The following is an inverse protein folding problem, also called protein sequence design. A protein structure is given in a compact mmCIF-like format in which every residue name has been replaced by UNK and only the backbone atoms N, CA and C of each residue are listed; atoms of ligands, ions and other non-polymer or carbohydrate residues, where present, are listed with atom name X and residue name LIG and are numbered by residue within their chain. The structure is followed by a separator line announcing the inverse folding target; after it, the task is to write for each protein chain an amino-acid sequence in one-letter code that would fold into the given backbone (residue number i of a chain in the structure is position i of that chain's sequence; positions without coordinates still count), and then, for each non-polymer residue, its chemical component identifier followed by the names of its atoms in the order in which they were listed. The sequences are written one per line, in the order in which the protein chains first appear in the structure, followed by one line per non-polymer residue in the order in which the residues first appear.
data_IF_162692028811
#
_entry.id   IF_162692028811
#
_cell.length_a   1.000
_cell.length_b   1.000
_cell.length_c   1.000
_cell.angle_alpha   90.00
_cell.angle_beta   90.00
_cell.angle_gamma   90.00
#
_symmetry.space_group_name_H-M   'P 1'
#
loop_
_entity.id
_entity.type
_entity.pdbx_description
1 polymer ?
#
# COMPACT_ATOMS: atom_id res chain seq x y z
N UNK A 1 -8.65 -27.33 -10.31
CA UNK A 1 -9.18 -26.85 -8.85
C UNK A 1 -8.15 -25.63 -8.35
N UNK A 2 -8.58 -24.64 -8.82
CA UNK A 2 -7.65 -22.96 -8.19
C UNK A 2 -7.74 -23.02 -6.49
N UNK A 3 -6.56 -23.20 -5.85
CA UNK A 3 -6.40 -23.70 -4.69
C UNK A 3 -7.58 -22.09 -3.91
N UNK A 4 -8.05 -22.32 -3.07
CA UNK A 4 -8.80 -21.24 -2.24
C UNK A 4 -7.59 -20.34 -1.63
N UNK A 5 -8.16 -18.84 -2.07
CA UNK A 5 -7.37 -17.70 -1.13
C UNK A 5 -7.53 -17.68 0.18
N UNK A 6 -6.91 -17.39 0.69
CA UNK A 6 -6.98 -17.48 2.53
C UNK A 6 -6.82 -15.63 2.88
N UNK A 7 -7.13 -14.73 3.63
CA UNK A 7 -6.99 -13.80 4.17
C UNK A 7 -6.24 -14.21 5.59
N UNK A 8 -5.23 -14.43 5.75
CA UNK A 8 -4.01 -14.56 7.51
C UNK A 8 -4.27 -13.24 7.87
N UNK A 9 -4.11 -13.96 9.02
CA UNK A 9 -3.98 -12.83 10.45
C UNK A 9 -2.80 -13.45 11.35
N UNK A 10 -1.93 -12.64 11.54
CA UNK A 10 -0.18 -12.82 12.57
C UNK A 10 -0.41 -12.13 13.15
N UNK A 11 -0.68 -12.00 14.43
CA UNK A 11 -0.05 -11.66 15.56
C UNK A 11 1.09 -10.97 15.32
N UNK A 12 1.76 -10.10 15.57
CA UNK A 12 3.30 -9.53 15.91
C UNK A 12 3.26 -8.52 17.21
N UNK A 13 4.68 -8.87 17.73
CA UNK A 13 5.12 -7.94 18.74
C UNK A 13 6.00 -6.91 17.81
N UNK A 14 5.68 -5.66 18.02
CA UNK A 14 6.40 -4.70 17.41
C UNK A 14 7.87 -4.30 17.68
N UNK A 15 7.93 -4.43 19.12
CA UNK A 15 8.92 -4.18 20.07
C UNK A 15 9.87 -5.25 19.75
N UNK A 16 9.41 -5.92 19.68
CA UNK A 16 10.40 -7.40 19.66
C UNK A 16 10.96 -7.83 18.00
N UNK A 17 10.31 -7.17 17.08
CA UNK A 17 10.06 -6.86 15.57
C UNK A 17 11.71 -6.02 15.63
N UNK A 18 11.45 -4.64 16.58
CA UNK A 18 12.67 -3.76 16.22
C UNK A 18 13.89 -4.05 16.79
N UNK A 19 13.69 -4.97 17.80
CA UNK A 19 14.94 -5.56 18.40
C UNK A 19 15.59 -6.26 17.40
N UNK A 20 15.06 -7.69 17.31
CA UNK A 20 15.50 -8.57 16.03
C UNK A 20 15.82 -8.08 14.74
N UNK A 21 15.33 -6.99 14.76
CA UNK A 21 16.01 -6.09 13.24
C UNK A 21 17.38 -5.08 13.29
N UNK A 22 17.27 -4.99 14.87
CA UNK A 22 18.58 -4.18 15.27
C UNK A 22 19.73 -4.85 15.48
N UNK A 23 19.44 -6.03 15.68
CA UNK A 23 20.58 -7.01 15.73
C UNK A 23 21.61 -7.43 14.72
N UNK A 24 20.28 -7.52 13.40
CA UNK A 24 20.61 -7.90 12.21
C UNK A 24 21.01 -6.83 11.57
N UNK A 25 20.97 -5.59 11.80
CA UNK A 25 20.86 -4.14 11.31
C UNK A 25 20.20 -3.76 9.93
N UNK A 26 18.85 -4.68 9.98
CA UNK A 26 17.87 -4.57 9.17
C UNK A 26 17.08 -3.33 9.57
N UNK A 27 16.00 -2.80 8.54
CA UNK A 27 15.02 -1.64 8.97
C UNK A 27 15.65 -0.52 9.53
N UNK A 28 17.07 -0.16 9.74
CA UNK A 28 17.53 1.16 9.95
C UNK A 28 17.34 1.86 9.11
N UNK A 29 17.18 2.86 9.01
CA UNK A 29 17.22 3.85 7.78
C UNK A 29 17.78 5.04 7.99
N UNK A 30 18.36 5.75 7.31
CA UNK A 30 20.20 6.74 7.30
C UNK A 30 18.85 7.71 8.47
N UNK A 31 18.06 8.52 7.87
CA UNK A 31 17.30 8.99 9.06
C UNK A 31 16.86 8.25 10.52
N UNK A 32 17.25 7.54 11.07
CA UNK A 32 17.26 7.00 12.36
C UNK A 32 15.75 6.41 12.67
N UNK A 33 15.26 6.33 11.63
CA UNK A 33 13.48 5.77 11.74
C UNK A 33 13.88 4.24 11.48
N UNK A 34 12.92 3.59 11.63
CA UNK A 34 12.59 2.17 11.59
C UNK A 34 11.67 1.27 10.74
N UNK A 35 12.32 0.96 9.36
CA UNK A 35 11.33 0.83 8.35
C UNK A 35 10.72 -1.34 8.95
N UNK A 36 9.34 -0.99 9.17
CA UNK A 36 8.94 -1.98 9.55
C UNK A 36 8.40 -3.12 8.33
N UNK A 37 8.28 -2.45 7.01
CA UNK A 37 7.99 -3.56 5.92
C UNK A 37 9.36 -4.25 5.75
N UNK A 38 10.55 -3.40 5.98
CA UNK A 38 12.29 -4.01 5.33
C UNK A 38 12.20 -5.50 6.72
N UNK A 39 11.68 -4.88 7.59
CA UNK A 39 12.35 -6.27 8.57
C UNK A 39 11.30 -6.76 8.91
N UNK A 40 9.98 -6.95 8.57
CA UNK A 40 8.56 -8.06 8.04
C UNK A 40 9.07 -8.42 6.78
N UNK A 41 9.66 -8.41 5.46
CA UNK A 41 10.06 -8.86 4.86
C UNK A 41 11.12 -10.22 4.77
N UNK A 42 12.13 -9.70 5.70
CA UNK A 42 12.92 -10.70 6.27
C UNK A 42 12.43 -11.78 6.81
N UNK A 43 11.78 -11.31 8.09
CA UNK A 43 11.41 -12.39 9.16
C UNK A 43 10.58 -13.37 8.48
N UNK A 44 9.40 -12.92 7.45
CA UNK A 44 8.47 -13.44 6.90
C UNK A 44 8.81 -14.47 5.50
N UNK A 45 10.41 -14.05 4.93
CA UNK A 45 10.54 -14.83 4.38
C UNK A 45 11.59 -15.87 4.58
N UNK A 46 12.04 -15.71 5.98
CA UNK A 46 12.93 -16.71 6.66
C UNK A 46 11.81 -17.48 7.53
N UNK A 47 10.32 -17.09 7.86
CA UNK A 47 9.27 -18.03 8.77
C UNK A 47 8.42 -19.00 7.94
N UNK A 48 8.21 -18.60 7.14
CA UNK A 48 7.18 -19.05 5.94
C UNK A 48 7.85 -19.32 4.47
N UNK A 49 8.72 -18.72 4.04
CA UNK A 49 9.16 -18.98 3.12
C UNK A 49 9.00 -17.98 1.65
N UNK A 50 10.25 -17.70 1.37
CA UNK A 50 10.21 -16.33 0.08
C UNK A 50 8.51 -16.03 -0.52
N UNK A 51 7.89 -15.09 -0.39
CA UNK A 51 6.82 -14.61 -1.23
C UNK A 51 5.24 -15.70 -0.92
N UNK A 52 5.53 -15.85 0.30
CA UNK A 52 4.18 -16.41 0.45
C UNK A 52 3.27 -16.11 1.46
N UNK A 53 3.73 -14.79 2.24
CA UNK A 53 2.57 -13.78 2.53
C UNK A 53 3.47 -12.46 1.72
N UNK A 54 2.60 -12.29 0.95
CA UNK A 54 2.83 -11.09 0.25
C UNK A 54 1.60 -11.38 -0.99
N UNK A 55 0.79 -9.74 -1.06
CA UNK A 55 1.00 -9.22 -0.13
C UNK A 55 0.56 -8.85 1.10
N UNK A 56 1.14 -8.14 1.72
CA UNK A 56 0.89 -7.71 3.31
C UNK A 56 0.29 -6.82 3.75
N UNK A 57 -0.05 -6.60 5.39
CA UNK A 57 -0.29 -5.34 5.43
C UNK A 57 0.08 -5.23 7.21
N UNK A 58 0.79 -4.67 8.14
CA UNK A 58 1.12 -4.43 9.58
C UNK A 58 -0.53 -3.42 9.79
N UNK A 59 -0.90 -3.64 10.76
CA UNK A 59 -1.86 -2.88 11.57
C UNK A 59 -1.66 -2.68 13.02
N UNK A 60 -1.14 -1.40 13.62
CA UNK A 60 -0.89 -1.28 15.34
C UNK A 60 -1.51 -0.38 15.67
N UNK A 61 -2.78 -0.79 16.53
CA UNK A 61 -4.12 0.06 16.98
C UNK A 61 -3.23 0.93 18.00
N UNK A 62 -3.28 1.90 18.45
CA UNK A 62 -3.10 3.26 19.24
C UNK A 62 -3.23 2.81 21.02
N UNK A 63 -2.37 2.75 21.36
CA UNK A 63 -2.18 2.30 22.94
C UNK A 63 -2.22 0.73 23.48
N UNK A 64 -1.88 -0.36 22.21
CA UNK A 64 -2.05 -1.59 22.60
C UNK A 64 -0.32 -1.89 22.86
N UNK A 65 0.47 -1.38 23.18
CA UNK A 65 2.08 -1.46 23.57
C UNK A 65 2.84 -2.44 22.77
N UNK A 66 2.41 -1.89 21.61
CA UNK A 66 3.56 -2.65 19.95
C UNK A 66 3.11 -4.26 19.75
N UNK A 67 1.57 -4.36 20.24
CA UNK A 67 1.56 -5.58 19.86
C UNK A 67 -0.08 -4.97 18.53
N UNK A 68 0.67 -5.42 17.09
CA UNK A 68 0.11 -5.66 16.10
C UNK A 68 -0.40 -6.76 15.25
N UNK A 69 -1.17 -6.44 13.96
CA UNK A 69 -1.21 -7.68 13.62
C UNK A 69 -1.41 -7.88 11.77
N UNK A 70 -0.19 -8.46 11.60
CA UNK A 70 0.28 -9.07 9.84
C UNK A 70 -1.32 -8.92 9.78
N UNK A 71 -1.84 -8.45 8.22
CA UNK A 71 -2.67 -9.69 7.31
C UNK A 71 -1.84 -9.80 6.25
N UNK A 72 -2.21 -11.02 5.31
CA UNK A 72 -1.66 -11.31 4.06
C UNK A 72 -2.89 -11.53 3.46
N UNK A 73 -2.76 -12.33 1.90
CA UNK A 73 -3.35 -12.79 1.17
C UNK A 73 -2.01 -14.30 0.98
N UNK A 74 -2.41 -15.63 1.17
CA UNK A 74 -1.84 -16.60 1.22
C UNK A 74 -3.06 -17.80 0.37
N UNK A 75 -2.65 -18.82 -0.30
CA UNK A 75 -3.56 -20.20 -0.67
C UNK A 75 -3.09 -20.86 0.40
N UNK A 76 -2.50 -21.07 1.15
CA UNK A 76 -2.69 -21.75 2.28
C UNK A 76 -2.72 -21.24 3.62
N UNK A 77 -3.60 -22.59 3.65
CA UNK A 77 -4.11 -22.31 5.06
C UNK A 77 -3.23 -22.08 6.56
N UNK A 78 -4.04 -21.76 7.48
CA UNK A 78 -3.19 -21.31 8.89
C UNK A 78 -2.37 -22.59 9.31
N UNK A 79 -3.12 -23.55 9.07
CA UNK A 79 -2.96 -24.66 10.01
C UNK A 79 -1.77 -25.05 9.35
N UNK A 80 -1.61 -25.06 7.93
CA UNK A 80 -0.45 -25.97 6.79
C UNK A 80 0.77 -24.92 7.01
N UNK A 81 0.10 -23.30 6.90
CA UNK A 81 1.44 -22.53 7.54
C UNK A 81 1.88 -23.00 8.77
N UNK A 82 1.49 -22.76 10.16
CA UNK A 82 2.17 -22.75 11.24
C UNK A 82 2.94 -24.26 10.89
N UNK A 83 2.43 -25.19 10.99
CA UNK A 83 2.86 -26.90 10.91
C UNK A 83 4.33 -26.23 9.90
N UNK A 84 4.46 -25.69 8.89
CA UNK A 84 5.58 -25.76 8.17
C UNK A 84 6.57 -24.07 9.03
N UNK A 85 5.97 -23.73 9.20
CA UNK A 85 7.10 -22.37 10.15
C UNK A 85 7.20 -23.20 11.50
N UNK A 86 6.95 -24.06 12.37
CA UNK A 86 7.28 -24.39 13.21
C UNK A 86 8.72 -25.75 12.85
N UNK A 87 8.58 -26.00 11.85
CA UNK A 87 9.28 -26.70 11.31
C UNK A 87 10.83 -26.09 10.70
N UNK A 88 10.42 -24.81 10.69
CA UNK A 88 12.14 -24.29 9.88
C UNK A 88 12.29 -23.03 10.39
N UNK A 89 11.02 -22.19 10.94
CA UNK A 89 11.64 -21.09 11.88
C UNK A 89 12.49 -20.62 12.91
N UNK A 90 13.39 -20.32 12.54
CA UNK A 90 14.56 -19.79 13.94
C UNK A 90 13.91 -19.65 15.22
N UNK A 91 14.12 -19.96 16.63
CA UNK A 91 13.24 -19.35 17.63
C UNK A 91 13.15 -18.50 18.17
N UNK A 92 14.33 -17.26 17.39
CA UNK A 92 13.98 -16.16 17.86
C UNK A 92 12.84 -15.04 17.43
N UNK A 93 12.53 -16.07 16.24
CA UNK A 93 11.00 -15.69 14.99
C UNK A 93 9.74 -15.84 16.30
N UNK A 94 10.01 -16.93 16.72
CA UNK A 94 8.74 -16.86 17.67
C UNK A 94 8.91 -16.04 19.21
N UNK A 95 9.31 -15.00 19.32
CA UNK A 95 9.25 -14.19 20.27
C UNK A 95 8.86 -13.05 19.23
N UNK A 96 8.74 -12.89 17.94
CA UNK A 96 8.60 -11.84 17.10
C UNK A 96 6.71 -11.55 16.54
N UNK A 97 6.86 -13.20 16.11
CA UNK A 97 5.43 -13.94 15.54
C UNK A 97 4.78 -14.87 17.01
N UNK A 98 3.33 -14.49 17.16
CA UNK A 98 2.56 -15.61 17.41
C UNK A 98 1.66 -16.47 16.92
N UNK A 99 3.01 -17.80 16.60
CA UNK A 99 2.10 -18.84 15.27
C UNK A 99 1.31 -19.59 16.04
N UNK A 100 0.89 -19.28 17.22
CA UNK A 100 -0.67 -20.08 18.27
C UNK A 100 -1.53 -19.37 17.71
N UNK A 101 -1.51 -18.69 17.40
CA UNK A 101 -2.82 -17.45 17.39
C UNK A 101 -2.45 -16.91 15.81
N UNK A 102 -1.89 -17.45 14.54
CA UNK A 102 -1.96 -17.50 13.55
C UNK A 102 -3.67 -18.16 12.86
N UNK A 103 -4.03 -17.29 12.24
CA UNK A 103 -5.34 -17.44 11.77
C UNK A 103 -5.87 -17.10 10.37
N UNK A 104 -6.95 -17.80 9.59
CA UNK A 104 -7.35 -17.53 8.55
C UNK A 104 -8.45 -17.38 8.57
N UNK A 105 -8.95 -16.47 7.55
CA UNK A 105 -10.13 -16.72 6.51
C UNK A 105 -10.44 -17.14 5.32
N UNK A 106 -10.91 -18.05 4.70
CA UNK A 106 -11.22 -17.96 3.27
C UNK A 106 -11.82 -17.14 2.79
N UNK A 107 -11.16 -17.07 1.72
CA UNK A 107 -12.04 -15.78 0.94
C UNK A 107 -13.08 -16.03 0.07
N UNK A 108 -14.15 -15.30 -0.34
CA UNK A 108 -14.95 -15.87 -1.47
C UNK A 108 -14.42 -16.46 -2.54
N UNK A 109 -15.02 -17.57 -3.27
CA UNK A 109 -14.39 -18.55 -4.47
C UNK A 109 -14.93 -17.07 -5.28
N UNK A 110 -16.26 -17.11 -5.39
CA UNK A 110 -17.26 -16.81 -6.24
C UNK A 110 -17.43 -15.07 -6.01
N UNK A 111 -16.44 -14.18 -6.82
CA UNK A 111 -16.54 -13.07 -6.61
C UNK A 111 -17.76 -12.45 -8.19
N UNK A 112 -18.63 -11.56 -7.71
CA UNK A 112 -19.69 -11.18 -8.40
C UNK A 112 -19.59 -9.44 -9.16
N UNK A 113 -19.27 -9.55 -10.59
CA UNK A 113 -19.19 -8.44 -11.08
C UNK A 113 -20.87 -7.55 -10.50
N UNK A 114 -20.18 -6.35 -10.58
CA UNK A 114 -20.98 -4.88 -10.00
C UNK A 114 -21.37 -5.46 -7.70
N UNK A 115 -20.31 -5.84 -7.50
CA UNK A 115 -20.59 -6.27 -6.06
C UNK A 115 -19.60 -4.85 -5.32
N UNK A 116 -20.24 -4.19 -4.69
CA UNK A 116 -19.83 -2.91 -3.89
C UNK A 116 -19.07 -3.15 -2.46
N UNK A 117 -18.07 -3.12 -2.24
CA UNK A 117 -16.82 -3.13 -1.13
C UNK A 117 -15.98 -1.69 -0.66
N UNK A 118 -16.04 -1.92 0.49
CA UNK A 118 -15.22 -0.65 0.97
C UNK A 118 -14.08 -1.07 0.64
N UNK A 119 -12.98 -0.19 0.65
CA UNK A 119 -11.37 -0.80 0.78
C UNK A 119 -10.60 0.60 1.24
N UNK A 120 -9.29 -0.86 1.99
CA UNK A 120 -7.99 0.38 2.38
C UNK A 120 -7.13 -0.23 1.49
N UNK A 121 -5.94 0.72 1.57
CA UNK A 121 -4.89 0.24 0.58
C UNK A 121 -3.45 1.01 1.33
N UNK A 122 -2.41 0.98 1.66
CA UNK A 122 -0.77 1.66 1.86
C UNK A 122 -0.66 1.21 0.58
N UNK A 123 -0.26 2.69 0.12
CA UNK A 123 0.47 2.47 -1.61
C UNK A 123 1.39 3.31 -1.86
N UNK A 124 2.26 3.33 -2.97
CA UNK A 124 3.71 3.73 -3.03
C UNK A 124 2.91 4.63 -4.43
N UNK A 125 2.31 5.26 -4.49
CA UNK A 125 2.24 6.05 -5.98
C UNK A 125 2.60 6.27 -6.75
N UNK A 126 3.61 5.76 -7.62
CA UNK A 126 5.07 5.81 -8.10
C UNK A 126 4.65 5.43 -9.68
N UNK A 127 5.36 6.73 -10.38
CA UNK A 127 5.55 5.66 -11.75
C UNK A 127 6.82 6.01 -11.83
N UNK A 128 7.35 5.09 -13.25
CA UNK A 128 8.39 4.40 -14.16
C UNK A 128 8.70 5.29 -14.81
N UNK A 129 9.58 6.18 -14.75
CA UNK A 129 9.69 6.81 -16.05
C UNK A 129 10.09 5.88 -17.57
N UNK A 130 9.41 6.61 -18.83
CA UNK A 130 9.97 5.72 -19.72
C UNK A 130 11.11 6.33 -20.71
N UNK A 131 11.10 8.07 -20.06
CA UNK A 131 11.90 8.64 -21.17
C UNK A 131 12.05 9.79 -19.88
N UNK A 132 13.25 10.80 -19.40
CA UNK A 132 13.75 11.75 -18.96
C UNK A 132 12.45 12.50 -18.52
N UNK A 133 12.58 13.28 -17.25
CA UNK A 133 11.79 14.11 -17.05
C UNK A 133 12.31 15.70 -16.21
N UNK A 134 12.11 16.66 -16.76
CA UNK A 134 12.75 17.66 -16.50
C UNK A 134 12.41 18.04 -15.16
N UNK A 135 13.86 18.66 -14.37
CA UNK A 135 12.74 19.60 -13.05
C UNK A 135 12.64 20.66 -13.43
N UNK A 136 11.09 21.01 -13.24
CA UNK A 136 10.18 22.41 -13.64
C UNK A 136 11.14 23.43 -12.98
N UNK A 137 10.68 24.89 -13.52
CA UNK A 137 11.48 26.06 -13.03
C UNK A 137 11.16 26.05 -11.25
N UNK A 138 11.71 26.60 -10.56
CA UNK A 138 10.96 26.52 -8.85
C UNK A 138 11.43 25.39 -8.40
N UNK A 139 12.05 24.68 -8.71
CA UNK A 139 12.80 23.45 -7.47
C UNK A 139 13.94 23.85 -7.26
N UNK A 140 13.94 24.74 -6.57
CA UNK A 140 15.24 25.33 -5.78
C UNK A 140 15.33 25.28 -4.47
N UNK A 141 16.46 24.93 -3.56
CA UNK A 141 16.35 24.58 -3.01
C UNK A 141 15.62 25.62 -1.07
N UNK A 142 14.82 24.97 -1.31
CA UNK A 142 13.45 26.04 -0.52
C UNK A 142 12.72 24.97 0.27
N UNK A 143 13.20 24.49 1.29
CA UNK A 143 11.90 23.97 2.16
C UNK A 143 11.60 22.97 2.22
N UNK A 144 11.06 22.09 0.99
CA UNK A 144 10.89 20.35 1.01
C UNK A 144 11.85 19.41 0.83
N UNK A 145 11.51 18.09 1.69
CA UNK A 145 12.40 17.22 1.82
C UNK A 145 13.05 16.42 0.07
N UNK A 146 13.15 17.23 -0.69
CA UNK A 146 13.91 17.17 -2.39
C UNK A 146 14.97 17.69 -2.50
N UNK A 147 15.65 17.55 -1.04
CA UNK A 147 16.98 18.71 -0.28
C UNK A 147 18.13 17.40 -1.46
N UNK A 148 17.89 16.26 -1.77
CA UNK A 148 19.01 15.23 -2.17
C UNK A 148 19.26 15.26 -3.66
N UNK A 149 18.45 15.90 -4.93
CA UNK A 149 18.57 16.47 -6.47
C UNK A 149 18.35 17.39 -6.87
N UNK A 150 19.45 18.44 -6.09
CA UNK A 150 19.42 19.86 -6.73
C UNK A 150 19.36 20.18 -8.19
N UNK A 151 18.39 20.38 -9.02
CA UNK A 151 17.90 21.05 -9.87
C UNK A 151 18.44 19.70 -11.01
N UNK A 152 18.61 18.55 -10.63
CA UNK A 152 19.04 17.38 -11.46
C UNK A 152 17.57 16.74 -12.38
N UNK A 153 17.56 16.68 -13.59
CA UNK A 153 16.51 15.95 -13.87
C UNK A 153 16.19 14.53 -13.64
N UNK A 154 15.04 13.78 -13.94
CA UNK A 154 14.89 12.59 -13.07
C UNK A 154 14.99 11.91 -14.55
N UNK A 155 15.95 10.79 -14.42
CA UNK A 155 16.01 9.78 -15.58
C UNK A 155 15.51 8.72 -15.91
N UNK A 156 15.19 8.33 -17.38
CA UNK A 156 14.80 7.13 -17.49
C UNK A 156 14.84 5.64 -16.65
N UNK A 157 13.88 5.19 -15.93
CA UNK A 157 13.98 4.07 -15.31
C UNK A 157 13.62 4.61 -13.61
N UNK A 158 14.22 6.02 -13.40
CA UNK A 158 13.46 6.01 -12.24
C UNK A 158 12.35 5.68 -11.66
N UNK A 159 11.54 5.90 -10.41
CA UNK A 159 10.69 5.36 -10.00
C UNK A 159 10.70 7.11 -9.28
N UNK A 160 9.14 8.10 -9.71
CA UNK A 160 9.00 9.15 -9.31
C UNK A 160 7.23 8.96 -8.73
N UNK A 161 7.27 9.95 -7.39
CA UNK A 161 5.66 10.15 -7.61
C UNK A 161 4.72 10.76 -8.37
N UNK A 162 3.92 9.69 -8.18
CA UNK A 162 2.80 10.08 -9.18
C UNK A 162 2.30 11.53 -9.53
N UNK A 163 2.64 12.07 -8.15
CA UNK A 163 2.12 13.35 -8.08
C UNK A 163 2.72 14.76 -8.68
N UNK A 164 4.39 14.52 -8.26
CA UNK A 164 5.84 15.23 -8.77
C UNK A 164 5.46 14.90 -10.13
N UNK A 165 5.42 13.60 -11.00
CA UNK A 165 5.63 13.56 -12.26
C UNK A 165 3.98 14.59 -13.26
N UNK A 166 2.75 14.29 -12.44
CA UNK A 166 1.53 15.55 -13.30
C UNK A 166 1.94 16.52 -12.75
N UNK A 167 2.28 16.99 -11.77
CA UNK A 167 2.41 18.55 -11.40
C UNK A 167 3.68 19.09 -12.63
N UNK A 168 4.98 17.77 -12.90
CA UNK A 168 6.03 18.53 -13.82
C UNK A 168 5.29 18.66 -15.15
N UNK A 169 4.80 17.33 -15.62
CA UNK A 169 3.76 17.78 -17.02
C UNK A 169 2.66 18.39 -17.26
N UNK A 170 2.15 19.34 -16.48
CA UNK A 170 1.39 20.34 -16.54
C UNK A 170 1.94 21.94 -16.85
N UNK A 171 1.88 22.00 -18.01
CA UNK A 171 2.20 23.57 -18.59
C UNK A 171 1.96 24.25 -17.71
N UNK A 172 2.56 25.21 -17.44
CA UNK A 172 2.11 26.91 -16.41
C UNK A 172 0.74 27.43 -17.30
N UNK A 173 0.32 27.21 -18.37
CA UNK A 173 -0.44 28.23 -19.61
C UNK A 173 -1.73 26.95 -19.56
N UNK A 174 -2.24 26.18 -18.67
CA UNK A 174 -3.48 26.00 -18.49
C UNK A 174 -4.44 26.79 -17.79
N UNK A 175 -5.11 28.15 -18.62
CA UNK A 175 -5.80 28.93 -17.66
C UNK A 175 -7.44 27.88 -16.84
N UNK A 176 -7.58 28.38 -15.38
CA UNK A 176 -8.84 28.05 -15.33
C UNK A 176 -8.91 26.53 -14.76
N UNK A 177 -8.21 25.81 -15.03
CA UNK A 177 -7.89 24.36 -14.48
C UNK A 177 -8.21 23.99 -12.83
N UNK A 178 -9.43 22.60 -12.16
CA UNK A 178 -8.99 22.44 -10.83
C UNK A 178 -7.76 22.63 -10.18
N UNK A 179 -7.22 22.65 -9.23
CA UNK A 179 -5.96 22.74 -8.32
C UNK A 179 -5.66 21.01 -8.86
N UNK A 180 -4.53 21.19 -9.15
CA UNK A 180 -4.01 20.11 -8.97
C UNK A 180 -4.16 19.07 -7.60
N UNK A 181 -4.22 17.87 -6.91
CA UNK A 181 -4.61 17.67 -5.70
C UNK A 181 -3.96 16.16 -5.42
N UNK A 182 -3.21 16.09 -4.39
CA UNK A 182 -2.21 14.71 -4.46
C UNK A 182 -3.55 13.58 -4.04
N UNK A 183 -4.51 13.58 -3.74
CA UNK A 183 -5.75 12.90 -3.74
C UNK A 183 -6.09 12.50 -5.23
N UNK A 184 -6.45 13.36 -6.18
CA UNK A 184 -6.76 12.87 -7.16
C UNK A 184 -6.05 12.30 -7.91
N UNK A 185 -4.45 12.41 -7.86
CA UNK A 185 -3.74 11.93 -8.84
C UNK A 185 -3.44 10.06 -8.42
N UNK A 186 -3.24 9.96 -7.20
CA UNK A 186 -3.18 8.62 -6.82
C UNK A 186 -4.42 8.18 -6.47
N UNK A 187 -5.56 8.57 -6.24
CA UNK A 187 -6.85 8.22 -7.23
C UNK A 187 -6.96 7.58 -8.49
N UNK A 188 -6.43 8.53 -9.29
CA UNK A 188 -6.73 8.04 -10.89
C UNK A 188 -5.39 7.07 -10.90
N UNK A 189 -4.56 7.10 -9.98
CA UNK A 189 -2.97 6.01 -10.56
C UNK A 189 -3.49 4.32 -9.55
N UNK A 190 -4.53 4.63 -8.77
CA UNK A 190 -4.52 3.25 -7.85
C UNK A 190 -6.10 2.85 -8.87
N UNK A 191 -7.14 3.31 -10.01
CA UNK A 191 -8.01 3.28 -10.83
C UNK A 191 -7.06 2.57 -11.81
N UNK A 192 -6.01 3.48 -12.75
CA UNK A 192 -5.42 2.62 -13.51
C UNK A 192 -5.15 1.04 -13.03
N UNK A 193 -5.08 0.87 -12.11
CA UNK A 193 -3.86 -0.78 -11.25
C UNK A 193 -5.09 -1.33 -11.34
N UNK A 194 -6.19 -0.86 -10.84
CA UNK A 194 -7.78 -1.69 -10.89
C UNK A 194 -8.06 -2.25 -12.02
N UNK A 195 -7.96 -1.46 -13.08
CA UNK A 195 -8.51 -1.33 -14.54
C UNK A 195 -8.86 -2.92 -14.94
N UNK A 196 -10.22 -3.10 -15.43
CA UNK A 196 -10.63 -4.30 -15.03
C UNK A 196 -11.32 -5.18 -14.29
N UNK A 197 -10.33 -5.12 -13.51
CA UNK A 197 -10.60 -6.04 -12.23
C UNK A 197 -11.74 -5.14 -11.07
N UNK A 198 -11.80 -3.75 -10.90
CA UNK A 198 -12.60 -2.74 -9.98
C UNK A 198 -13.02 -1.60 -10.81
N UNK A 199 -13.56 -0.98 -9.84
CA UNK A 199 -14.12 0.66 -10.62
C UNK A 199 -14.10 1.17 -8.79
N UNK A 200 -13.37 2.23 -9.06
CA UNK A 200 -13.82 3.07 -8.21
C UNK A 200 -14.85 3.67 -7.76
N UNK A 201 -15.36 3.95 -7.02
CA UNK A 201 -16.66 4.64 -6.85
C UNK A 201 -16.40 5.77 -5.78
N UNK A 202 -15.77 5.56 -4.97
CA UNK A 202 -15.21 6.88 -4.22
C UNK A 202 -13.63 6.41 -3.54
N UNK A 203 -12.92 7.43 -2.88
CA UNK A 203 -11.70 7.11 -2.79
C UNK A 203 -11.42 8.48 -2.26
N UNK A 204 -10.41 8.57 -0.88
CA UNK A 204 -10.09 9.89 -0.01
C UNK A 204 -8.64 9.30 0.07
N UNK A 205 -7.57 10.24 0.32
CA UNK A 205 -6.61 10.21 0.59
C UNK A 205 -6.54 10.21 2.46
N UNK A 206 -6.55 8.85 3.01
CA UNK A 206 -6.77 9.19 4.58
C UNK A 206 -5.40 9.58 5.45
N UNK A 207 -4.07 8.89 4.89
CA UNK A 207 -2.90 9.65 5.22
C UNK A 207 -1.92 9.68 4.26
N UNK A 208 -0.88 10.45 4.01
CA UNK A 208 0.65 10.63 3.46
C UNK A 208 1.88 10.77 4.35
N UNK A 209 2.55 10.44 4.12
CA UNK A 209 4.09 10.72 4.45
C UNK A 209 5.04 10.15 3.76
N UNK A 210 6.15 11.27 3.22
CA UNK A 210 7.28 10.50 2.76
C UNK A 210 8.04 9.77 3.26
N UNK A 211 8.18 8.41 2.71
CA UNK A 211 8.59 7.80 3.52
C UNK A 211 10.27 6.74 3.04
N UNK A 212 11.48 7.15 3.88
CA UNK A 212 12.85 6.96 3.22
C UNK A 212 13.07 5.35 3.38
N UNK A 213 13.09 4.65 2.62
CA UNK A 213 13.30 3.09 3.26
C UNK A 213 15.05 3.01 1.94
N UNK A 214 15.90 2.64 3.01
CA UNK A 214 17.29 2.07 2.83
C UNK A 214 17.24 0.37 2.00
N UNK A 215 18.08 0.60 0.68
CA UNK A 215 18.04 -0.47 0.47
C UNK A 215 19.65 -1.55 -0.05
N UNK A 216 20.19 -2.10 0.24
CA UNK A 216 21.32 -2.82 -0.54
C UNK A 216 21.48 -2.62 -1.51
N UNK A 217 21.99 -1.57 -2.41
CA UNK A 217 22.58 -1.81 -3.76
C UNK A 217 23.26 -2.71 -3.91
N UNK A 218 23.68 -2.92 -5.49
CA UNK A 218 25.02 -3.33 -5.62
C UNK A 218 25.48 -2.81 -6.36
N UNK A 219 26.98 -3.27 -5.94
CA UNK A 219 28.05 -2.15 -5.96
C UNK A 219 28.36 -1.04 -5.78
N UNK A 220 27.33 -0.45 -5.10
CA UNK A 220 27.65 1.17 -5.38
C UNK A 220 27.25 1.41 -3.95
N UNK A 221 26.93 0.77 -2.61
CA UNK A 221 26.87 1.47 -1.14
C UNK A 221 25.13 1.21 -1.23
N UNK A 222 24.29 1.62 0.00
CA UNK A 222 22.95 1.52 0.22
C UNK A 222 22.63 2.82 -0.58
N UNK A 223 21.10 2.55 -1.29
CA UNK A 223 20.72 3.05 -1.96
C UNK A 223 19.20 3.59 -1.17
N UNK A 224 19.12 5.14 -1.24
CA UNK A 224 17.76 5.45 -0.05
C UNK A 224 16.98 5.51 -1.05
N UNK A 225 15.82 4.78 -1.05
CA UNK A 225 14.24 4.64 -1.84
C UNK A 225 13.46 5.89 -0.82
N UNK A 226 13.76 7.45 -1.36
CA UNK A 226 12.55 8.37 -0.90
C UNK A 226 11.52 7.95 -1.53
N UNK A 227 9.90 8.52 -1.28
CA UNK A 227 8.76 7.86 -1.74
C UNK A 227 7.67 8.41 -1.39
N UNK A 228 6.47 8.38 -1.77
CA UNK A 228 4.98 8.62 -1.26
C UNK A 228 4.93 7.05 -0.32
N UNK A 229 3.95 7.22 0.65
CA UNK A 229 3.81 6.59 1.56
C UNK A 229 1.92 6.94 2.07
N UNK A 230 1.23 6.43 1.01
CA UNK A 230 0.01 7.18 0.95
C UNK A 230 -1.20 5.79 1.37
N UNK A 231 -2.14 5.99 2.61
CA UNK A 231 -3.11 5.46 2.77
C UNK A 231 -4.44 5.65 2.00
N UNK A 232 -4.81 5.54 0.90
CA UNK A 232 -5.61 5.41 0.34
C UNK A 232 -7.51 4.79 0.51
N UNK A 233 -8.60 4.94 0.91
CA UNK A 233 -9.52 4.42 1.22
C UNK A 233 -10.98 4.89 0.62
N UNK A 234 -11.51 3.99 0.55
CA UNK A 234 -13.19 4.33 -0.61
C UNK A 234 -13.14 3.34 -0.61
N UNK A 235 -14.78 3.19 -1.58
CA UNK A 235 -15.50 1.90 -1.77
C UNK A 235 -15.02 1.76 -3.76
N UNK A 236 -15.23 0.51 -4.02
CA UNK A 236 -15.10 0.14 -5.31
C UNK A 236 -16.30 -0.97 -5.72
N UNK A 237 -16.49 -1.02 -7.23
CA UNK A 237 -17.02 -1.84 -7.59
C UNK A 237 -16.51 -3.54 -8.42
N UNK A 238 -16.89 -4.17 -7.87
CA UNK A 238 -15.81 -5.79 -8.58
C UNK A 238 -16.59 -5.23 -10.27
N UNK A 239 -15.66 -5.68 -11.31
CA UNK A 239 -15.35 -5.32 -12.43
C UNK A 239 -15.81 -6.96 -12.83
N UNK A 240 -14.32 -7.18 -13.35
CA UNK A 240 -13.91 -8.56 -13.77
C UNK A 240 -13.19 -9.55 -12.62
N UNK A 241 -14.09 -10.98 -11.84
CA UNK A 241 -14.34 -11.36 -10.84
C UNK A 241 -12.65 -12.06 -10.61
N UNK A 242 -12.20 -12.21 -11.59
CA UNK A 242 -10.90 -13.05 -12.00
C UNK A 242 -9.52 -12.26 -11.74
N UNK A 243 -9.87 -11.33 -12.36
CA UNK A 243 -8.52 -10.11 -12.50
C UNK A 243 -8.88 -9.26 -10.98
N UNK A 244 -10.06 -9.21 -10.32
CA UNK A 244 -10.33 -9.12 -9.03
C UNK A 244 -10.06 -9.51 -8.08
N UNK A 245 -10.50 -11.52 -8.00
CA UNK A 245 -9.47 -12.60 -7.25
C UNK A 245 -7.38 -12.27 -7.48
N UNK A 246 -7.00 -12.04 -8.36
CA UNK A 246 -5.51 -11.90 -8.69
C UNK A 246 -5.13 -10.62 -8.11
N UNK A 247 -5.88 -9.31 -8.65
CA UNK A 247 -5.67 -8.38 -7.59
C UNK A 247 -5.06 -8.49 -6.36
N UNK A 248 -6.49 -9.31 -5.05
CA UNK A 248 -6.04 -9.36 -3.94
C UNK A 248 -4.73 -10.19 -4.05
N UNK A 249 -4.64 -11.54 -4.00
CA UNK A 249 -3.88 -12.08 -4.29
C UNK A 249 -2.36 -11.52 -4.94
N UNK A 250 -1.94 -10.92 -5.89
CA UNK A 250 -0.77 -10.27 -6.36
C UNK A 250 -0.65 -8.68 -5.60
N UNK A 251 -1.86 -7.99 -4.90
CA UNK A 251 -1.64 -6.72 -4.57
C UNK A 251 -1.87 -5.99 -5.98
N UNK A 252 -1.75 -4.54 -5.07
CA UNK A 252 -1.76 -3.41 -6.23
C UNK A 252 0.11 -2.54 -6.15
N UNK A 253 0.32 -2.21 -6.92
CA UNK A 253 1.34 -1.23 -7.64
C UNK A 253 2.67 -2.25 -7.16
N UNK A 254 3.86 -1.43 -6.35
CA UNK A 254 4.88 -2.08 -6.21
C UNK A 254 5.17 -2.07 -4.58
N UNK A 255 6.29 -2.56 -4.29
CA UNK A 255 6.96 -2.43 -3.36
C UNK A 255 6.21 -3.48 -2.23
N UNK A 256 5.33 -4.11 -3.12
CA UNK A 256 4.59 -5.76 -2.29
C UNK A 256 4.90 -6.61 -1.16
N UNK A 257 6.27 -6.25 -1.17
CA UNK A 257 7.10 -6.92 -0.33
C UNK A 257 7.14 -6.37 0.88
N UNK A 258 7.42 -5.06 1.13
CA UNK A 258 7.37 -4.41 2.02
C UNK A 258 6.19 -4.00 3.02
N UNK A 259 4.90 -4.17 2.63
CA UNK A 259 3.32 -3.68 3.59
C UNK A 259 3.19 -2.93 2.93
N UNK A 260 3.40 -2.48 1.46
CA UNK A 260 2.29 -1.67 0.19
C UNK A 260 1.27 -2.87 -0.34
N UNK A 261 0.30 -2.37 -0.77
CA UNK A 261 -0.22 -3.00 -2.14
C UNK A 261 -1.07 -3.72 -1.75
N UNK A 262 -1.27 -4.18 -0.56
CA UNK A 262 -2.48 -5.21 0.42
C UNK A 262 -3.74 -4.54 0.13
N UNK A 263 -4.91 -4.67 -0.71
CA UNK A 263 -5.93 -4.39 -0.58
C UNK A 263 -6.87 -5.14 0.29
N UNK A 264 -6.77 -4.27 1.51
CA UNK A 264 -8.29 -4.49 2.91
C UNK A 264 -9.16 -4.36 2.11
N UNK A 265 -10.30 -5.46 2.84
CA UNK A 265 -11.88 -5.62 2.19
C UNK A 265 -12.27 -4.89 3.38
N UNK A 266 -13.66 -4.37 2.99
CA UNK A 266 -14.30 -4.02 4.41
C UNK A 266 -16.03 -4.03 3.81
N UNK A 267 -16.90 -4.12 4.72
CA UNK A 267 -18.12 -3.77 3.98
C UNK A 267 -18.38 -2.55 3.81
N UNK A 268 -19.34 -2.26 2.81
CA UNK A 268 -19.58 -0.69 2.85
C UNK A 268 -20.40 0.24 3.58
N UNK A 269 -20.05 1.21 4.31
CA UNK A 269 -20.24 1.87 5.15
C UNK A 269 -21.70 2.28 4.78
N UNK A 270 -23.11 2.02 5.60
CA UNK A 270 -24.52 2.36 5.33
C UNK A 270 -24.44 3.72 5.17
N UNK A 271 -23.82 4.21 6.02
CA UNK A 271 -23.81 5.96 6.11
C UNK A 271 -23.44 7.01 4.88
N UNK A 272 -23.08 6.60 4.03
CA UNK A 272 -23.25 7.07 2.69
C UNK A 272 -24.24 7.07 1.71
N UNK A 273 -25.40 6.21 1.69
CA UNK A 273 -26.71 6.05 0.83
C UNK A 273 -27.45 7.07 1.09
N UNK A 274 -27.40 7.80 2.25
CA UNK A 274 -28.51 9.19 2.62
C UNK A 274 -27.76 10.42 1.83
N UNK A 275 -26.95 10.73 1.63
CA UNK A 275 -26.95 12.33 1.15
C UNK A 275 -26.88 12.35 -0.45
N UNK A 276 -27.84 12.00 -1.19
CA UNK A 276 -28.09 12.03 -2.22
C UNK A 276 -29.47 13.86 -2.41
N UNK A 277 -28.26 14.57 -2.86
CA UNK A 277 -28.89 16.23 -2.87
C UNK A 277 -30.34 15.90 -3.25
N UNK A 278 -31.13 16.32 -2.39
CA UNK A 278 -32.67 16.20 -3.16
C UNK A 278 -32.97 17.42 -3.93
N UNK A 279 -33.64 17.17 -5.21
CA UNK A 279 -33.82 17.91 -6.17
C UNK A 279 -34.52 18.98 -5.73
N UNK A 280 -34.10 20.20 -5.66
CA UNK A 280 -34.67 21.37 -5.78
C UNK A 280 -35.68 22.14 -6.59
N UNK A 281 -36.34 21.23 -7.18
CA UNK A 281 -37.68 21.28 -8.13
C UNK A 281 -38.63 22.13 -7.39
N UNK A 282 -38.82 23.39 -7.93
CA UNK A 282 -39.63 24.05 -8.01
C UNK A 282 -41.05 24.19 -6.62
N UNK A 283 -40.39 25.44 -6.39
CA UNK A 283 -42.40 26.08 -6.44
C UNK A 283 -41.81 27.70 -6.41
N UNK A 284 -42.29 28.36 -7.88
CA UNK A 284 -42.85 29.66 -8.35
C UNK A 284 -43.97 29.17 -8.58
N UNK A 285 -44.83 30.09 -7.91
CA UNK A 285 -46.46 30.45 -8.36
C UNK A 285 -46.94 31.18 -6.56
N UNK A 286 -47.16 32.23 -6.90
CA UNK A 286 -48.28 33.08 -7.42
C UNK A 286 -49.39 33.76 -6.41
N UNK A 287 -49.33 34.75 -6.06
CA UNK A 287 -49.97 35.82 -6.12
C UNK A 287 -49.54 37.26 -5.52
#
# INVERSE_FOLDING_TARGET
MTAALHLIRLPVDVGALSRWAGERRLGLTDGGGFDDGRALHHLLSETFGKGRLQPFRLLVPPGRGGRGSLYAYCRTDAAALREEALAVAPPEHLNVVDLPALADKPMPGDWRAGRRLGFEIRARPVRRLLAPLAAGPGNGPGNGPAAGTGGRPFAKGDEVDAFLVAALRRLPDADGGTALSRESVYAGWLAERLAGAATLTAVRLASFRRHAASRKGNRRGAVTLDGPDALLQGELEVGDPDAFRLALEKGVGRHRAYGFGMLLLRPVSPDRAAERPADRAGERGGC
#
